data_IF_585189052375
#
_entry.id   IF_585189052375
#
_cell.length_a   1.000
_cell.length_b   1.000
_cell.length_c   1.000
_cell.angle_alpha   90.00
_cell.angle_beta   90.00
_cell.angle_gamma   90.00
#
_symmetry.space_group_name_H-M   'P 1'
#
loop_
_entity.id
_entity.type
_entity.pdbx_description
1 polymer ?
#
# COMPACT_ATOMS: atom_id res chain seq x y z
N UNK A 1 18.29 27.74 37.59
CA UNK A 1 17.28 27.33 36.75
C UNK A 1 17.22 25.65 36.09
N UNK A 2 16.71 24.60 36.87
CA UNK A 2 16.77 23.36 36.52
C UNK A 2 16.17 22.87 35.93
N UNK A 3 16.57 22.30 34.29
CA UNK A 3 15.70 21.85 33.97
C UNK A 3 15.10 20.70 33.84
N UNK A 4 13.60 20.28 34.07
CA UNK A 4 13.04 19.12 33.59
C UNK A 4 12.87 18.08 32.88
N UNK A 5 13.84 17.47 33.02
CA UNK A 5 13.92 16.36 31.41
C UNK A 5 12.72 15.41 32.55
N UNK A 6 11.70 15.53 31.57
CA UNK A 6 10.58 14.04 32.02
C UNK A 6 11.21 13.01 31.09
N UNK A 7 11.44 12.24 31.96
CA UNK A 7 12.10 10.49 31.55
C UNK A 7 10.30 9.91 30.87
N UNK A 8 11.10 10.06 29.46
CA UNK A 8 10.18 8.92 28.69
C UNK A 8 9.92 7.58 29.10
N UNK A 9 9.08 7.29 29.96
CA UNK A 9 8.96 6.12 30.30
C UNK A 9 8.48 5.39 28.75
N UNK A 10 9.53 4.40 28.36
CA UNK A 10 8.68 3.43 27.43
C UNK A 10 8.00 2.02 28.14
N UNK A 11 6.72 2.48 27.68
CA UNK A 11 5.40 1.82 28.08
C UNK A 11 5.83 0.07 27.38
N UNK A 12 5.42 -0.98 28.45
CA UNK A 12 6.37 -2.57 28.34
C UNK A 12 4.72 -2.50 27.48
N UNK A 13 5.08 -3.70 26.41
CA UNK A 13 4.30 -4.38 26.11
C UNK A 13 2.75 -4.47 26.59
N UNK A 14 2.73 -4.93 27.95
CA UNK A 14 1.97 -5.12 28.67
C UNK A 14 0.65 -4.14 28.22
N UNK A 15 1.52 -2.57 28.85
CA UNK A 15 0.38 -1.53 28.63
C UNK A 15 -0.32 -0.98 27.00
N UNK A 16 0.32 -1.93 26.00
CA UNK A 16 -0.28 -1.67 24.82
C UNK A 16 -1.13 -2.75 24.71
N UNK A 17 -1.10 -3.52 25.32
CA UNK A 17 -2.38 -4.81 25.31
C UNK A 17 -3.51 -4.46 26.48
N UNK A 18 -3.25 -3.69 27.33
CA UNK A 18 -4.46 -3.18 27.88
C UNK A 18 -4.46 -3.36 29.34
N UNK A 19 -3.66 -4.43 29.26
CA UNK A 19 -3.03 -4.74 31.12
C UNK A 19 -2.85 -3.46 32.11
N UNK A 20 -3.66 -2.85 32.02
CA UNK A 20 -3.42 -1.68 32.61
C UNK A 20 -4.40 -1.77 33.59
N UNK A 21 -4.79 -2.19 35.15
CA UNK A 21 -5.41 -2.28 35.47
C UNK A 21 -6.95 -3.53 35.44
N UNK A 22 -6.87 -4.31 35.06
CA UNK A 22 -7.79 -5.29 35.07
C UNK A 22 -8.10 -5.90 36.76
N UNK A 23 -8.93 -5.36 37.44
CA UNK A 23 -9.35 -6.57 38.42
C UNK A 23 -9.04 -8.15 37.58
N UNK A 24 -8.77 -9.77 38.45
CA UNK A 24 -8.62 -10.77 38.50
C UNK A 24 -9.74 -11.13 37.76
N UNK A 25 -9.82 -11.22 36.71
CA UNK A 25 -11.09 -12.08 35.44
C UNK A 25 -10.39 -13.03 34.89
N UNK A 26 -10.03 -13.94 35.00
CA UNK A 26 -9.70 -15.06 34.52
C UNK A 26 -8.52 -15.02 33.34
N UNK A 27 -7.58 -15.76 34.13
CA UNK A 27 -5.96 -15.65 33.38
C UNK A 27 -6.06 -15.91 32.02
N UNK A 28 -6.00 -15.24 30.94
CA UNK A 28 -5.86 -15.77 29.54
C UNK A 28 -5.26 -17.19 28.97
N UNK A 29 -6.16 -18.46 29.19
CA UNK A 29 -5.58 -19.15 29.09
C UNK A 29 -5.03 -19.48 27.44
N UNK A 30 -3.74 -19.87 27.45
CA UNK A 30 -3.13 -20.20 26.17
C UNK A 30 -3.58 -21.66 25.79
N UNK A 31 -3.98 -22.01 24.27
CA UNK A 31 -4.78 -23.42 24.28
C UNK A 31 -4.03 -23.96 23.07
N UNK A 32 -3.64 -24.55 22.96
CA UNK A 32 -3.52 -25.68 21.73
C UNK A 32 -4.50 -25.61 20.43
N UNK A 33 -4.49 -24.89 19.33
CA UNK A 33 -5.58 -25.13 18.36
C UNK A 33 -5.39 -25.84 16.83
N UNK A 34 -5.86 -26.96 16.40
CA UNK A 34 -5.42 -26.96 15.30
C UNK A 34 -5.05 -26.05 14.38
N UNK A 35 -4.43 -26.22 13.29
CA UNK A 35 -4.58 -25.09 12.21
C UNK A 35 -5.17 -25.42 10.45
N UNK A 36 -6.05 -26.58 11.03
CA UNK A 36 -7.00 -26.57 10.07
C UNK A 36 -8.61 -25.94 10.86
N UNK A 37 -8.56 -25.53 11.88
CA UNK A 37 -9.54 -24.76 12.75
C UNK A 37 -9.02 -23.55 12.31
N UNK A 38 -8.43 -22.78 12.47
CA UNK A 38 -7.97 -21.47 12.54
C UNK A 38 -8.13 -20.53 10.97
N UNK A 39 -9.07 -20.09 10.82
CA UNK A 39 -9.28 -19.44 9.64
C UNK A 39 -8.42 -18.34 9.21
N UNK A 40 -8.27 -17.35 8.36
CA UNK A 40 -8.02 -15.86 8.01
C UNK A 40 -8.80 -14.84 8.49
N UNK A 41 -8.74 -13.87 8.78
CA UNK A 41 -9.46 -12.90 9.13
C UNK A 41 -9.87 -12.69 8.16
N UNK A 42 -11.27 -12.07 8.27
CA UNK A 42 -12.06 -11.50 7.11
C UNK A 42 -11.70 -10.33 6.03
N UNK A 43 -11.51 -10.12 4.96
CA UNK A 43 -11.19 -8.82 4.76
C UNK A 43 -9.49 -8.41 5.11
N UNK A 44 -8.30 -9.13 5.25
CA UNK A 44 -7.32 -8.73 6.17
C UNK A 44 -6.19 -8.19 4.75
N UNK A 45 -5.65 -6.90 5.31
CA UNK A 45 -5.12 -6.49 4.46
C UNK A 45 -3.85 -6.44 4.12
N UNK A 46 -3.37 -7.17 5.28
CA UNK A 46 -1.89 -7.44 4.99
C UNK A 46 -1.59 -8.76 4.88
N UNK A 47 -0.66 -8.73 3.51
CA UNK A 47 0.28 -9.59 3.00
C UNK A 47 0.79 -10.68 3.62
N UNK A 48 0.89 -11.88 3.75
CA UNK A 48 1.57 -12.50 4.13
C UNK A 48 2.39 -13.23 3.05
N UNK A 49 3.88 -13.03 3.17
CA UNK A 49 4.74 -12.84 2.08
C UNK A 49 5.39 -14.30 2.29
N UNK A 50 5.89 -14.68 1.29
CA UNK A 50 6.99 -15.75 1.39
C UNK A 50 8.52 -15.81 1.39
N UNK A 51 9.01 -14.82 1.97
CA UNK A 51 10.17 -14.58 2.08
C UNK A 51 11.32 -15.15 3.18
N UNK A 52 12.82 -14.72 2.51
CA UNK A 52 13.65 -15.22 3.91
C UNK A 52 13.63 -15.04 4.77
N UNK A 53 12.57 -13.83 5.11
CA UNK A 53 12.10 -13.54 7.01
C UNK A 53 11.55 -14.84 7.51
N UNK A 54 10.27 -15.39 6.32
CA UNK A 54 9.15 -16.24 6.55
C UNK A 54 10.08 -17.89 6.73
N UNK A 55 10.99 -18.08 6.21
CA UNK A 55 11.72 -19.15 5.98
C UNK A 55 12.63 -19.33 7.13
N UNK A 56 13.10 -18.15 7.98
CA UNK A 56 13.76 -18.38 9.22
C UNK A 56 12.35 -18.43 10.11
N UNK A 57 11.47 -17.82 10.52
CA UNK A 57 10.38 -17.60 11.49
C UNK A 57 9.94 -19.42 11.08
N UNK A 58 9.72 -19.95 10.27
CA UNK A 58 9.68 -21.51 9.61
C UNK A 58 10.73 -22.53 10.51
N UNK A 59 11.46 -22.48 10.53
CA UNK A 59 12.91 -22.77 10.88
C UNK A 59 12.91 -23.16 12.03
N UNK A 60 13.02 -21.54 13.02
CA UNK A 60 12.63 -21.09 14.17
C UNK A 60 11.36 -22.10 15.09
N UNK A 61 10.52 -21.83 14.40
CA UNK A 61 9.13 -22.85 14.58
C UNK A 61 9.32 -23.89 14.66
N UNK A 62 10.26 -24.53 13.82
CA UNK A 62 10.27 -26.15 13.61
C UNK A 62 11.11 -26.70 14.57
N UNK A 63 12.02 -25.86 15.30
CA UNK A 63 13.41 -26.06 16.22
C UNK A 63 12.42 -25.81 17.69
N UNK A 64 11.88 -24.66 18.02
CA UNK A 64 11.54 -24.62 19.31
C UNK A 64 10.02 -24.13 19.49
N UNK A 65 8.86 -24.04 18.88
CA UNK A 65 8.28 -24.09 18.85
C UNK A 65 7.44 -22.80 18.41
N UNK A 66 6.01 -22.61 18.57
CA UNK A 66 5.41 -21.13 18.75
C UNK A 66 5.55 -20.35 19.92
N UNK A 67 6.63 -19.30 20.24
CA UNK A 67 6.90 -18.81 21.78
C UNK A 67 5.55 -17.52 21.90
N UNK A 68 5.58 -17.10 20.68
CA UNK A 68 4.16 -16.30 21.18
C UNK A 68 3.00 -16.31 20.29
N UNK A 69 1.84 -16.72 21.67
CA UNK A 69 0.61 -17.31 21.34
C UNK A 69 -0.16 -16.45 20.61
N UNK A 70 -0.79 -16.89 19.12
CA UNK A 70 -1.51 -16.43 17.90
C UNK A 70 -3.25 -15.49 18.96
N UNK A 71 -4.13 -14.04 18.53
CA UNK A 71 -5.11 -13.99 19.22
C UNK A 71 -5.75 -14.81 18.15
N UNK A 72 -7.37 -15.41 18.73
CA UNK A 72 -8.15 -16.03 17.71
C UNK A 72 -9.61 -15.19 18.31
N UNK A 73 -10.56 -15.13 18.21
CA UNK A 73 -12.30 -15.37 18.22
C UNK A 73 -12.79 -16.06 17.93
N UNK A 74 -13.91 -16.86 18.79
CA UNK A 74 -14.76 -17.82 18.31
C UNK A 74 -15.32 -17.21 16.27
N UNK A 75 -16.03 -17.96 15.97
CA UNK A 75 -16.69 -18.04 14.84
C UNK A 75 -18.02 -18.78 14.94
N UNK A 76 -18.87 -17.88 14.83
CA UNK A 76 -20.51 -18.52 14.42
C UNK A 76 -20.59 -19.96 13.51
N UNK A 77 -19.94 -20.49 12.83
CA UNK A 77 -19.96 -21.19 11.45
C UNK A 77 -19.41 -22.23 12.55
N UNK A 78 -18.43 -22.36 13.38
CA UNK A 78 -17.54 -23.22 14.27
C UNK A 78 -16.12 -22.43 13.52
N UNK A 79 -14.97 -23.28 14.37
CA UNK A 79 -13.61 -23.00 14.58
C UNK A 79 -13.83 -21.24 15.21
N UNK A 80 -11.92 -20.71 14.74
CA UNK A 80 -11.74 -19.95 15.19
C UNK A 80 -11.04 -18.37 14.27
N UNK A 81 -11.40 -17.55 13.90
CA UNK A 81 -10.84 -16.50 13.05
C UNK A 81 -9.87 -15.72 14.03
N UNK A 82 -8.26 -15.67 13.07
CA UNK A 82 -7.14 -15.28 13.61
C UNK A 82 -7.43 -14.14 13.40
N UNK A 83 -7.06 -13.33 14.53
CA UNK A 83 -7.34 -11.87 14.40
C UNK A 83 -5.59 -11.42 14.18
N UNK A 84 -4.59 -11.93 15.18
CA UNK A 84 -3.25 -11.55 15.60
C UNK A 84 -2.13 -13.21 14.78
N UNK A 85 -1.51 -13.07 14.17
CA UNK A 85 -0.49 -14.06 14.16
C UNK A 85 -0.50 -14.81 13.20
N UNK A 86 -0.57 -14.14 11.59
CA UNK A 86 -1.03 -14.44 10.85
C UNK A 86 0.26 -15.39 9.94
N UNK A 87 1.60 -14.63 10.04
CA UNK A 87 2.55 -14.47 9.99
C UNK A 87 2.79 -16.18 10.62
N UNK A 88 2.93 -16.41 11.90
CA UNK A 88 3.26 -17.14 12.39
C UNK A 88 2.10 -18.76 12.21
N UNK A 89 0.98 -18.58 11.77
CA UNK A 89 0.46 -19.46 11.63
C UNK A 89 0.73 -19.84 10.17
N UNK A 90 1.28 -18.99 9.14
CA UNK A 90 1.39 -19.65 7.55
C UNK A 90 3.60 -20.49 8.10
N UNK A 91 4.01 -19.63 9.12
CA UNK A 91 5.27 -20.44 9.18
C UNK A 91 5.17 -21.72 10.03
N UNK A 92 4.01 -21.77 11.25
CA UNK A 92 3.70 -23.31 11.23
C UNK A 92 3.16 -23.97 10.55
N UNK A 93 2.65 -23.92 9.17
CA UNK A 93 2.15 -24.88 8.16
C UNK A 93 3.60 -24.78 7.50
N UNK A 94 4.22 -24.24 6.88
CA UNK A 94 5.32 -24.34 6.44
C UNK A 94 6.70 -25.39 7.55
N UNK A 95 6.69 -25.24 8.76
CA UNK A 95 7.32 -26.32 9.67
C UNK A 95 6.67 -27.38 10.02
N UNK A 96 5.52 -27.89 9.18
CA UNK A 96 4.52 -29.12 9.31
C UNK A 96 4.24 -29.19 10.51
N UNK A 97 3.83 -27.90 11.92
CA UNK A 97 3.06 -28.76 12.81
C UNK A 97 1.65 -28.67 12.38
N UNK A 98 1.09 -29.38 13.48
CA UNK A 98 -0.72 -29.29 13.12
C UNK A 98 -1.45 -28.40 13.95
N UNK A 99 -1.15 -27.59 15.53
CA UNK A 99 -1.39 -27.15 15.77
C UNK A 99 -0.34 -25.81 16.24
N UNK A 100 -0.93 -24.68 16.63
CA UNK A 100 -0.19 -23.64 17.25
C UNK A 100 -0.82 -23.14 18.46
N UNK A 101 -0.21 -22.40 19.42
CA UNK A 101 -0.82 -21.83 20.59
C UNK A 101 -1.69 -20.29 20.47
N UNK A 102 -2.39 -20.27 20.99
CA UNK A 102 -3.42 -19.36 20.85
C UNK A 102 -4.10 -18.65 22.00
N UNK A 103 -4.19 -17.59 21.93
CA UNK A 103 -5.44 -16.43 23.12
C UNK A 103 -6.90 -16.89 22.46
N UNK A 104 -7.70 -17.59 22.91
CA UNK A 104 -8.97 -16.94 22.52
C UNK A 104 -9.59 -15.89 23.52
N UNK A 105 -10.19 -14.74 22.67
CA UNK A 105 -10.91 -14.00 23.12
C UNK A 105 -12.48 -13.66 22.34
N UNK A 106 -12.85 -13.15 23.40
CA UNK A 106 -14.80 -12.28 23.15
C UNK A 106 -14.45 -10.99 22.88
N UNK A 107 -14.32 -11.42 21.31
CA UNK A 107 -14.42 -9.96 20.37
C UNK A 107 -15.69 -9.40 19.35
N UNK A 108 -16.31 -8.79 19.48
CA UNK A 108 -16.93 -8.48 18.28
C UNK A 108 -16.33 -8.08 17.24
N UNK A 109 -17.08 -7.74 16.06
CA UNK A 109 -16.35 -7.51 14.59
C UNK A 109 -15.35 -6.23 14.89
N UNK A 110 -15.58 -4.98 15.36
CA UNK A 110 -14.94 -4.11 15.25
C UNK A 110 -13.79 -4.02 16.20
N UNK A 111 -14.29 -4.78 17.30
CA UNK A 111 -12.86 -4.86 18.21
C UNK A 111 -11.94 -5.95 17.50
N UNK A 112 -12.42 -6.76 16.78
CA UNK A 112 -11.42 -7.38 16.43
C UNK A 112 -10.57 -7.29 14.85
N UNK A 113 -11.34 -6.18 13.66
CA UNK A 113 -10.72 -5.19 13.61
C UNK A 113 -9.89 -4.15 13.96
N UNK A 114 -9.90 -3.73 15.09
CA UNK A 114 -9.13 -2.75 15.49
C UNK A 114 -7.66 -3.65 15.67
N UNK A 115 -8.08 -4.64 17.05
CA UNK A 115 -6.90 -5.75 17.47
C UNK A 115 -6.05 -5.99 16.12
N UNK A 116 -6.76 -6.43 15.04
CA UNK A 116 -6.20 -6.42 14.09
C UNK A 116 -5.31 -5.75 13.55
N UNK A 117 -5.71 -4.47 13.29
CA UNK A 117 -5.24 -3.31 12.24
C UNK A 117 -3.64 -2.89 13.52
N UNK A 118 -3.79 -2.72 14.81
CA UNK A 118 -3.16 -2.27 15.70
C UNK A 118 -1.93 -3.14 15.77
N UNK A 119 -2.34 -4.80 15.81
CA UNK A 119 -1.27 -5.33 16.16
C UNK A 119 0.02 -5.43 14.35
N UNK A 120 -0.85 -4.64 13.59
CA UNK A 120 0.07 -4.93 12.14
C UNK A 120 0.65 -3.24 12.15
N UNK A 121 0.25 -2.67 12.31
CA UNK A 121 0.52 -0.96 12.07
C UNK A 121 1.66 -0.81 12.87
N UNK A 122 2.17 -1.76 13.60
CA UNK A 122 3.76 -1.53 14.34
C UNK A 122 5.03 -1.83 13.49
N UNK A 123 4.52 -2.33 12.25
CA UNK A 123 5.52 -3.18 11.22
C UNK A 123 6.10 -2.07 11.29
N UNK A 124 7.70 -1.89 10.39
CA UNK A 124 8.54 -1.05 9.98
C UNK A 124 8.43 -1.14 8.73
N UNK A 125 7.80 -2.32 7.92
CA UNK A 125 7.62 -2.01 6.14
C UNK A 125 6.37 -2.28 6.44
N UNK A 126 5.58 -1.82 5.78
CA UNK A 126 4.01 -1.66 5.14
C UNK A 126 3.90 -0.77 4.04
N UNK A 127 2.88 -1.58 2.82
CA UNK A 127 3.16 -1.57 1.33
C UNK A 127 1.70 0.05 1.87
N UNK A 128 2.25 1.06 0.89
CA UNK A 128 1.19 1.86 0.94
C UNK A 128 -0.61 1.85 0.91
N UNK A 129 -0.47 0.05 -0.17
CA UNK A 129 -1.89 -0.05 0.13
C UNK A 129 -2.41 -0.77 1.20
N UNK A 130 -1.33 -1.94 2.08
CA UNK A 130 -1.72 -1.96 3.65
C UNK A 130 -2.23 -1.29 4.40
N UNK A 131 -1.39 -0.07 4.28
CA UNK A 131 -1.54 1.09 5.34
C UNK A 131 -3.18 2.01 5.11
N UNK A 132 -3.64 2.04 3.27
CA UNK A 132 -4.40 2.20 3.41
C UNK A 132 -5.76 1.57 3.29
N UNK A 133 -5.69 0.39 3.33
CA UNK A 133 -6.89 -0.33 3.56
C UNK A 133 -6.87 -0.76 5.31
N UNK A 134 -5.85 -0.63 5.44
CA UNK A 134 -5.62 -0.85 7.62
C UNK A 134 -6.63 0.35 7.77
N UNK A 135 -6.01 1.88 7.63
CA UNK A 135 -6.81 3.01 8.22
C UNK A 135 -8.42 3.28 7.47
N UNK A 136 -8.81 2.60 6.71
CA UNK A 136 -9.78 2.58 6.17
C UNK A 136 -11.01 1.71 7.26
N UNK A 137 -10.47 0.31 7.49
CA UNK A 137 -10.71 -0.40 8.09
C UNK A 137 -11.64 0.39 9.52
N UNK A 138 -10.20 0.77 10.09
CA UNK A 138 -9.88 1.25 11.37
C UNK A 138 -11.40 2.43 11.63
N UNK A 139 -11.15 2.74 10.64
CA UNK A 139 -11.80 4.43 10.66
C UNK A 139 -13.35 4.17 10.54
N UNK A 140 -13.85 3.08 9.89
CA UNK A 140 -14.95 2.31 9.51
C UNK A 140 -15.92 1.47 11.10
N UNK A 141 -14.33 0.60 11.20
CA UNK A 141 -14.78 0.06 13.10
C UNK A 141 -15.60 1.58 13.93
N UNK A 142 -14.54 2.39 13.74
CA UNK A 142 -14.33 3.47 14.90
C UNK A 142 -15.93 4.26 14.49
N UNK A 143 -16.62 4.28 13.55
CA UNK A 143 -17.39 5.22 13.10
C UNK A 143 -18.75 4.23 13.28
N UNK A 144 -18.98 2.99 13.79
CA UNK A 144 -19.86 1.90 13.85
C UNK A 144 -19.76 2.21 15.28
N UNK A 145 -18.69 2.09 16.21
CA UNK A 145 -18.58 1.89 17.38
C UNK A 145 -19.45 3.21 18.21
N UNK A 146 -19.03 4.88 17.54
CA UNK A 146 -19.79 5.82 17.84
C UNK A 146 -21.08 5.92 17.74
N UNK A 147 -22.00 5.23 17.07
CA UNK A 147 -23.00 5.06 16.66
C UNK A 147 -23.56 5.34 15.43
N UNK A 148 -24.50 5.12 14.98
CA UNK A 148 -25.53 5.37 13.24
C UNK A 148 -26.15 7.30 14.23
N UNK A 149 -25.68 8.53 13.43
CA UNK A 149 -26.17 9.04 13.50
C UNK A 149 -28.20 9.07 13.33
N UNK A 150 -28.62 9.16 14.55
CA UNK A 150 -29.89 9.44 14.12
C UNK A 150 -30.28 10.06 13.04
N UNK A 151 -31.53 8.90 12.03
CA UNK A 151 -31.95 9.58 11.09
C UNK A 151 -32.86 10.80 11.62
N UNK A 152 -32.22 11.99 11.67
CA UNK A 152 -32.90 13.08 12.21
C UNK A 152 -31.95 14.45 11.65
N UNK A 153 -32.38 15.08 9.90
CA UNK A 153 -32.04 16.43 10.60
C UNK A 153 -30.93 17.44 10.68
N UNK A 154 -29.64 16.42 10.22
CA UNK A 154 -28.20 16.75 10.46
C UNK A 154 -27.75 17.55 9.09
N UNK A 155 -27.80 18.76 8.57
CA UNK A 155 -26.88 18.92 7.45
C UNK A 155 -25.49 18.58 7.32
N UNK A 156 -25.45 18.70 5.54
CA UNK A 156 -24.23 18.18 5.30
C UNK A 156 -22.65 18.69 6.16
N UNK A 157 -23.01 19.69 6.53
CA UNK A 157 -22.07 20.72 7.89
C UNK A 157 -21.48 19.46 8.65
N UNK A 158 -22.59 18.93 9.57
CA UNK A 158 -22.70 17.85 10.78
C UNK A 158 -21.71 17.06 10.55
N UNK A 159 -21.78 16.39 9.33
CA UNK A 159 -21.50 14.91 8.75
C UNK A 159 -20.53 15.36 8.00
N UNK A 160 -19.81 16.47 8.09
CA UNK A 160 -18.35 16.61 7.93
C UNK A 160 -17.75 16.59 9.28
N UNK A 161 -17.93 17.27 9.60
CA UNK A 161 -17.55 17.61 11.25
C UNK A 161 -17.14 16.30 11.72
N UNK A 162 -18.45 15.44 12.10
CA UNK A 162 -17.98 13.97 12.71
C UNK A 162 -17.30 13.60 12.00
N UNK A 163 -17.03 12.92 10.48
CA UNK A 163 -15.98 12.39 9.58
C UNK A 163 -14.89 12.92 9.71
N UNK A 164 -14.65 14.41 10.19
CA UNK A 164 -13.21 14.75 10.32
C UNK A 164 -12.78 14.44 11.96
N UNK A 165 -13.42 14.29 12.89
CA UNK A 165 -13.27 13.53 14.18
C UNK A 165 -13.16 12.56 14.24
N UNK A 166 -13.63 11.63 13.62
CA UNK A 166 -13.40 10.50 13.75
C UNK A 166 -11.70 10.03 12.79
N UNK A 167 -11.70 11.28 11.34
CA UNK A 167 -10.05 10.92 11.56
C UNK A 167 -9.20 11.13 11.86
N UNK A 168 -9.07 11.96 13.07
CA UNK A 168 -8.39 12.40 13.96
C UNK A 168 -8.16 11.71 15.06
N UNK A 169 -9.19 10.95 15.51
CA UNK A 169 -9.38 9.63 16.34
C UNK A 169 -8.25 8.47 16.29
N UNK A 170 -8.64 8.41 15.01
CA UNK A 170 -7.60 7.40 14.37
C UNK A 170 -6.27 7.89 13.83
N UNK A 171 -6.00 8.74 13.88
CA UNK A 171 -4.67 9.45 13.78
C UNK A 171 -3.87 9.64 14.96
N UNK A 172 -4.06 9.93 15.86
CA UNK A 172 -3.95 10.23 17.08
C UNK A 172 -3.53 8.67 17.91
N UNK A 173 -4.24 7.85 17.77
CA UNK A 173 -4.17 6.36 17.98
C UNK A 173 -3.39 6.08 17.19
N UNK A 174 -2.84 6.14 15.70
CA UNK A 174 -1.56 5.52 14.97
C UNK A 174 -0.19 6.57 15.27
N UNK A 175 -0.04 8.10 15.86
CA UNK A 175 0.58 8.65 15.60
C UNK A 175 1.10 9.52 14.73
N UNK A 176 0.07 9.33 13.46
CA UNK A 176 0.29 10.03 12.64
C UNK A 176 -0.82 11.10 12.13
N UNK A 177 -0.20 12.44 11.20
CA UNK A 177 -1.32 13.20 11.14
C UNK A 177 -2.04 13.16 10.63
N UNK A 178 -3.18 13.56 10.50
CA UNK A 178 -5.10 13.27 10.35
C UNK A 178 -5.10 13.13 8.60
N UNK A 179 -4.34 14.80 8.09
CA UNK A 179 -4.23 14.80 6.41
C UNK A 179 -3.14 13.27 6.22
N UNK A 180 -2.04 13.07 6.79
CA UNK A 180 -1.89 12.00 6.28
C UNK A 180 -2.57 10.44 6.03
N UNK A 181 -3.15 9.99 7.45
CA UNK A 181 -4.22 9.32 7.12
C UNK A 181 -5.26 8.99 6.17
N UNK A 182 -5.94 10.62 5.79
CA UNK A 182 -7.07 10.95 5.13
C UNK A 182 -6.50 10.72 3.47
N UNK A 183 -5.15 10.99 3.10
CA UNK A 183 -4.54 10.38 1.76
C UNK A 183 -4.45 9.24 1.52
N UNK A 184 -3.91 8.35 2.80
CA UNK A 184 -4.00 7.04 2.73
C UNK A 184 -5.27 6.34 2.41
N UNK A 185 -6.33 6.52 3.15
CA UNK A 185 -7.67 6.26 2.63
C UNK A 185 -8.49 6.80 1.67
N UNK A 186 -7.75 7.71 1.41
CA UNK A 186 -8.29 8.13 -0.37
C UNK A 186 -7.59 7.08 -1.63
N UNK A 187 -6.34 6.63 -1.34
CA UNK A 187 -5.78 5.35 -2.14
C UNK A 187 -6.33 4.52 -2.38
N UNK A 188 -7.30 3.86 -1.38
CA UNK A 188 -8.31 2.73 -1.75
C UNK A 188 -9.55 2.93 -2.52
N UNK A 189 -9.58 4.33 -3.47
CA UNK A 189 -10.28 4.22 -4.45
C UNK A 189 -10.01 4.40 -5.76
N UNK A 190 -8.15 3.86 -5.36
CA UNK A 190 -7.44 3.47 -6.78
C UNK A 190 -8.32 1.98 -7.18
N UNK A 191 -7.97 1.74 -8.28
CA UNK A 191 -8.10 0.72 -8.86
C UNK A 191 -6.81 -0.09 -8.77
N UNK A 192 -7.34 -1.28 -8.84
CA UNK A 192 -6.05 -2.30 -7.97
C UNK A 192 -4.94 -2.50 -8.88
N UNK A 193 -4.52 -2.25 -9.99
CA UNK A 193 -3.51 -2.25 -10.93
C UNK A 193 -2.25 -0.70 -10.37
N UNK A 194 -3.36 0.70 -10.61
CA UNK A 194 -2.78 1.57 -10.30
C UNK A 194 -2.09 1.52 -8.65
N UNK A 195 -3.21 0.63 -7.61
CA UNK A 195 -2.69 0.89 -6.03
C UNK A 195 -1.42 -0.33 -6.32
N UNK A 196 -1.42 -1.26 -7.11
CA UNK A 196 -0.27 -2.42 -7.19
C UNK A 196 1.28 -1.70 -8.05
N UNK A 197 0.74 0.12 -8.46
CA UNK A 197 1.97 0.49 -9.14
C UNK A 197 2.83 1.07 -7.77
N UNK A 198 1.83 1.55 -6.76
CA UNK A 198 2.09 2.51 -5.81
C UNK A 198 2.90 1.51 -4.77
N UNK A 199 3.03 0.51 -5.03
CA UNK A 199 3.52 -1.05 -4.13
C UNK A 199 4.48 -1.21 -4.72
N UNK A 200 4.66 -0.92 -5.94
CA UNK A 200 5.87 -1.49 -6.37
C UNK A 200 6.91 -0.69 -6.97
N UNK A 201 6.42 1.04 -5.83
CA UNK A 201 6.95 2.05 -6.36
C UNK A 201 7.30 2.89 -7.66
N UNK A 202 6.32 2.23 -8.95
CA UNK A 202 6.29 2.76 -10.06
C UNK A 202 5.49 3.97 -10.11
N UNK A 203 5.10 4.13 -9.63
CA UNK A 203 3.45 5.24 -9.47
C UNK A 203 4.09 5.98 -8.22
N UNK A 204 4.50 7.28 -7.97
CA UNK A 204 5.18 8.06 -6.78
C UNK A 204 3.41 8.23 -6.14
N UNK A 205 3.53 7.95 -5.01
CA UNK A 205 2.19 8.56 -3.67
C UNK A 205 1.82 10.00 -3.97
N UNK A 206 2.29 10.56 -4.41
CA UNK A 206 1.45 12.22 -4.29
C UNK A 206 0.53 12.24 -5.70
N UNK A 207 0.85 11.58 -6.80
CA UNK A 207 0.18 11.56 -7.88
C UNK A 207 -0.72 10.79 -7.69
N UNK A 208 -0.64 9.35 -7.38
CA UNK A 208 -1.50 8.55 -6.84
C UNK A 208 -2.85 8.92 -5.97
N UNK A 209 -2.08 10.14 -4.69
CA UNK A 209 -3.55 10.42 -4.40
C UNK A 209 -4.14 11.29 -5.23
N UNK A 210 -3.73 11.72 -6.14
CA UNK A 210 -4.82 12.91 -7.35
C UNK A 210 -5.41 11.94 -8.05
N UNK A 211 -5.11 10.89 -8.61
CA UNK A 211 -5.43 10.27 -9.46
C UNK A 211 -6.62 9.14 -8.65
N UNK A 212 -6.51 9.32 -7.39
CA UNK A 212 -7.90 8.49 -6.61
C UNK A 212 -9.07 9.34 -6.65
N UNK A 213 -9.17 10.30 -7.77
CA UNK A 213 -10.18 11.31 -7.43
C UNK A 213 -10.85 10.77 -8.73
N UNK A 214 -9.88 10.16 -9.68
CA UNK A 214 -10.95 10.13 -11.21
C UNK A 214 -11.79 9.24 -10.80
N UNK A 215 -12.62 8.99 -11.86
CA UNK A 215 -13.96 7.64 -12.04
C UNK A 215 -13.27 6.56 -12.12
N UNK A 216 -13.63 5.53 -12.03
CA UNK A 216 -13.11 3.90 -12.64
C UNK A 216 -12.75 3.74 -13.98
N UNK A 217 -14.18 4.81 -14.60
CA UNK A 217 -13.96 4.88 -16.15
C UNK A 217 -12.08 5.49 -16.79
N UNK A 218 -12.10 6.07 -16.05
CA UNK A 218 -11.02 7.59 -16.42
C UNK A 218 -9.47 6.90 -15.80
N UNK A 219 -9.95 6.47 -14.58
CA UNK A 219 -8.93 5.23 -14.83
C UNK A 219 -8.03 4.44 -14.99
N UNK A 220 -9.07 3.59 -15.77
CA UNK A 220 -8.62 2.45 -16.85
C UNK A 220 -8.45 3.19 -18.04
N UNK A 221 -8.92 3.97 -18.50
CA UNK A 221 -8.44 4.84 -19.76
C UNK A 221 -7.02 5.32 -19.49
N UNK A 222 -6.84 5.76 -18.47
CA UNK A 222 -5.52 6.59 -17.75
C UNK A 222 -4.30 4.95 -18.18
N UNK A 223 -5.07 3.87 -17.63
CA UNK A 223 -3.89 3.10 -17.47
C UNK A 223 -3.41 2.87 -18.76
N UNK A 224 -4.56 2.13 -19.82
CA UNK A 224 -4.23 2.06 -21.08
C UNK A 224 -2.92 3.19 -21.96
N UNK A 225 -3.61 4.66 -21.31
CA UNK A 225 -2.72 5.73 -22.08
C UNK A 225 -1.50 5.75 -21.53
N UNK A 226 -0.89 5.03 -20.25
CA UNK A 226 0.31 4.90 -19.84
C UNK A 226 0.91 3.65 -20.18
N UNK A 227 0.39 2.79 -20.47
CA UNK A 227 1.21 1.70 -21.27
C UNK A 227 1.61 2.45 -22.63
N UNK A 228 0.29 2.49 -23.46
CA UNK A 228 0.88 2.92 -25.06
C UNK A 228 1.93 3.75 -24.78
N UNK A 229 2.19 4.75 -24.47
CA UNK A 229 3.04 6.25 -23.97
C UNK A 229 4.36 5.40 -22.95
N UNK A 230 4.26 4.72 -22.47
CA UNK A 230 4.96 4.56 -21.55
C UNK A 230 5.56 5.42 -20.38
N UNK A 231 4.27 5.89 -19.99
CA UNK A 231 4.85 7.05 -19.08
C UNK A 231 4.26 7.42 -17.53
N UNK A 232 4.41 7.66 -16.60
CA UNK A 232 3.61 7.76 -15.39
C UNK A 232 3.52 9.24 -15.11
N UNK A 233 2.18 9.74 -14.68
CA UNK A 233 2.07 10.76 -14.47
C UNK A 233 3.00 11.65 -13.66
N UNK A 234 3.39 12.67 -13.49
CA UNK A 234 4.07 13.51 -12.67
C UNK A 234 2.74 14.02 -11.54
N UNK A 235 3.30 14.82 -10.59
CA UNK A 235 2.27 15.58 -9.67
C UNK A 235 1.37 16.68 -10.29
N UNK A 236 2.19 17.47 -10.65
CA UNK A 236 1.17 18.44 -11.72
C UNK A 236 -0.02 17.78 -12.75
N UNK A 237 0.69 16.92 -13.97
CA UNK A 237 -0.04 15.82 -14.69
C UNK A 237 -1.46 15.73 -13.81
N UNK A 238 -0.89 14.76 -12.83
CA UNK A 238 -1.78 14.07 -11.75
C UNK A 238 -3.02 15.37 -11.48
N UNK A 239 -2.47 16.39 -11.00
CA UNK A 239 -3.47 17.37 -10.69
C UNK A 239 -4.70 18.18 -11.82
N UNK A 240 -3.63 17.64 -12.82
CA UNK A 240 -4.15 19.17 -14.57
C UNK A 240 -5.61 17.36 -14.54
N UNK A 241 -5.20 16.33 -14.76
CA UNK A 241 -5.94 15.16 -14.90
C UNK A 241 -7.22 15.40 -13.51
N UNK A 242 -7.00 15.35 -12.42
CA UNK A 242 -8.15 15.37 -11.48
C UNK A 242 -9.24 16.92 -11.67
N UNK A 243 -8.40 18.05 -12.12
CA UNK A 243 -9.03 19.09 -12.45
C UNK A 243 -10.40 18.85 -13.75
N UNK A 244 -9.86 18.45 -14.96
CA UNK A 244 -10.52 18.02 -16.11
C UNK A 244 -11.66 16.72 -15.20
N UNK A 245 -11.20 16.16 -14.61
CA UNK A 245 -12.31 15.12 -14.10
C UNK A 245 -13.55 15.53 -13.62
N UNK A 246 -12.86 16.78 -12.35
CA UNK A 246 -14.16 17.21 -11.79
C UNK A 246 -14.82 18.41 -12.65
N UNK A 247 -14.56 18.98 -13.76
CA UNK A 247 -15.32 19.71 -14.46
C UNK A 247 -16.08 18.85 -15.53
N UNK A 248 -15.66 17.35 -15.45
CA UNK A 248 -16.72 16.79 -16.78
C UNK A 248 -15.88 16.63 -17.96
N UNK A 249 -14.93 17.12 -18.06
CA UNK A 249 -14.07 17.47 -19.28
C UNK A 249 -13.17 16.55 -19.78
N UNK A 250 -12.87 15.60 -18.48
CA UNK A 250 -11.85 14.43 -19.06
C UNK A 250 -11.91 13.32 -19.95
N UNK A 251 -11.94 13.71 -21.25
CA UNK A 251 -11.96 12.72 -22.34
C UNK A 251 -10.14 11.72 -23.03
N UNK A 252 -10.19 11.05 -23.65
CA UNK A 252 -8.78 10.66 -24.07
C UNK A 252 -7.87 11.25 -24.81
N UNK A 253 -8.70 12.40 -25.55
CA UNK A 253 -7.60 13.39 -26.38
C UNK A 253 -7.13 14.22 -25.02
N UNK A 254 -7.81 14.87 -23.85
CA UNK A 254 -7.58 15.75 -22.62
C UNK A 254 -6.71 15.23 -22.11
N UNK A 255 -6.70 13.89 -21.82
CA UNK A 255 -6.13 13.19 -20.89
C UNK A 255 -4.60 12.88 -21.88
N UNK A 256 -4.26 12.21 -23.05
CA UNK A 256 -3.21 12.77 -23.51
C UNK A 256 -2.29 13.66 -23.80
N UNK A 257 -3.08 15.21 -24.25
CA UNK A 257 -3.25 16.18 -23.94
C UNK A 257 -1.91 16.46 -23.08
N UNK A 258 -2.48 16.15 -21.45
CA UNK A 258 -1.94 16.06 -20.37
C UNK A 258 -0.80 15.77 -19.78
N UNK A 259 -0.67 14.21 -20.33
CA UNK A 259 0.09 13.28 -20.31
C UNK A 259 1.51 13.57 -21.20
N UNK A 260 1.45 14.44 -22.47
CA UNK A 260 2.09 14.67 -23.49
C UNK A 260 2.97 16.29 -23.11
N UNK A 261 1.99 16.82 -22.49
CA UNK A 261 2.41 18.29 -21.52
C UNK A 261 4.17 17.65 -20.80
N UNK A 262 4.95 18.68 -21.06
CA UNK A 262 6.86 18.67 -20.23
C UNK A 262 7.54 17.72 -20.89
N UNK A 263 7.27 16.69 -21.76
CA UNK A 263 7.82 16.15 -22.83
C UNK A 263 8.74 16.64 -22.97
N UNK A 264 9.90 16.65 -22.97
CA UNK A 264 11.20 17.12 -24.53
C UNK A 264 10.76 16.72 -24.93
N UNK A 265 10.39 17.49 -26.53
CA UNK A 265 10.73 16.98 -27.87
C UNK A 265 11.42 16.33 -28.27
N UNK A 266 10.52 14.88 -28.86
CA UNK A 266 11.32 14.09 -29.39
C UNK A 266 13.00 14.24 -29.80
N UNK A 267 13.92 13.58 -29.33
CA UNK A 267 15.21 13.89 -29.94
C UNK A 267 14.95 14.10 -31.39
N UNK A 268 14.91 14.67 -32.36
CA UNK A 268 14.85 15.08 -33.95
C UNK A 268 16.58 15.55 -34.13
N UNK A 269 17.17 14.54 -35.01
CA UNK A 269 19.04 14.80 -34.84
C UNK A 269 18.52 14.63 -36.68
N UNK A 270 18.72 15.82 -37.24
CA UNK A 270 18.54 15.93 -38.44
C UNK A 270 20.32 16.07 -39.09
N UNK A 271 20.55 14.94 -39.39
CA UNK A 271 22.07 14.85 -40.40
C UNK A 271 21.77 15.83 -41.58
N UNK A 272 22.60 16.63 -41.66
CA UNK A 272 22.86 17.94 -42.83
C UNK A 272 23.26 16.68 -43.53
N UNK A 273 22.75 16.59 -45.11
CA UNK A 273 23.35 15.59 -46.36
C UNK A 273 24.43 15.88 -46.65
N UNK A 274 24.90 17.47 -46.74
CA UNK A 274 26.58 17.88 -46.96
C UNK A 274 27.32 17.04 -46.04
N UNK A 275 27.48 16.81 -44.97
CA UNK A 275 28.04 15.78 -43.88
C UNK A 275 28.19 14.57 -43.95
N UNK A 276 26.88 13.98 -44.32
CA UNK A 276 26.92 12.97 -44.63
C UNK A 276 27.74 12.10 -45.92
N UNK A 277 27.87 12.92 -47.14
CA UNK A 277 28.15 13.04 -48.38
C UNK A 277 29.86 12.72 -48.15
N UNK A 278 30.17 13.40 -47.05
CA UNK A 278 31.72 12.94 -47.00
C UNK A 278 32.39 11.59 -46.47
N UNK A 279 31.32 11.04 -45.74
CA UNK A 279 31.76 9.01 -45.37
C UNK A 279 30.48 8.42 -46.24
N UNK A 280 29.77 9.22 -46.36
CA UNK A 280 29.05 7.88 -48.09
C UNK A 280 29.36 7.95 -49.23
N UNK A 281 29.56 6.86 -49.74
CA UNK A 281 29.41 6.66 -51.68
C UNK A 281 28.33 7.41 -52.15
N UNK A 282 28.06 8.08 -53.12
CA UNK A 282 26.94 9.09 -53.99
C UNK A 282 25.68 7.63 -53.78
N UNK A 283 26.15 6.34 -54.17
CA UNK A 283 25.35 5.06 -54.46
C UNK A 283 24.47 4.97 -53.10
N UNK A 284 24.90 5.18 -52.30
CA UNK A 284 24.11 4.93 -51.14
C UNK A 284 22.60 5.79 -50.79
N UNK A 285 21.54 4.71 -50.48
CA UNK A 285 19.96 5.21 -50.64
C UNK A 285 20.18 5.85 -48.53
N UNK A 286 19.50 6.38 -48.48
CA UNK A 286 19.31 6.91 -46.85
C UNK A 286 18.49 5.94 -46.25
N UNK A 287 18.11 4.96 -46.46
CA UNK A 287 18.08 3.02 -45.99
C UNK A 287 18.88 2.77 -45.77
N UNK A 288 19.96 2.71 -46.75
CA UNK A 288 21.36 2.23 -46.42
C UNK A 288 22.28 2.71 -45.23
N UNK A 289 22.04 4.41 -45.33
CA UNK A 289 22.81 5.05 -44.36
C UNK A 289 22.43 4.94 -42.95
N UNK A 290 21.02 4.98 -43.01
CA UNK A 290 20.24 4.42 -41.56
C UNK A 290 20.96 3.23 -40.88
N UNK A 291 21.05 2.01 -41.78
CA UNK A 291 21.29 1.18 -41.24
C UNK A 291 22.59 0.85 -40.48
N UNK A 292 23.47 1.68 -41.36
CA UNK A 292 25.29 1.84 -41.13
C UNK A 292 25.03 2.22 -39.52
N UNK A 293 24.08 3.78 -39.38
CA UNK A 293 24.52 4.70 -38.57
C UNK A 293 24.01 4.28 -37.08
N UNK A 294 22.99 2.97 -37.13
CA UNK A 294 22.15 2.25 -35.95
C UNK A 294 23.37 0.94 -35.67
N UNK A 295 23.89 0.71 -36.85
CA UNK A 295 25.12 -0.39 -36.60
C UNK A 295 26.37 0.38 -35.76
N UNK A 296 26.56 1.28 -36.10
CA UNK A 296 27.62 1.83 -35.37
C UNK A 296 27.40 2.59 -33.89
N UNK A 297 25.92 2.47 -33.86
CA UNK A 297 25.56 2.84 -32.75
C UNK A 297 24.71 2.29 -31.47
N UNK A 298 24.85 0.84 -32.61
CA UNK A 298 25.12 -0.17 -31.44
C UNK A 298 26.19 -0.62 -30.60
N UNK A 299 27.06 -0.78 -31.58
CA UNK A 299 28.23 -0.97 -31.41
C UNK A 299 29.18 -0.15 -30.61
N UNK A 300 28.76 1.38 -30.71
CA UNK A 300 29.19 2.42 -29.57
C UNK A 300 28.40 2.15 -27.97
N UNK A 301 27.39 1.61 -28.32
CA UNK A 301 26.54 1.15 -26.84
C UNK A 301 26.90 -0.05 -26.23
N UNK A 302 27.65 -0.94 -26.90
CA UNK A 302 28.04 -2.09 -26.53
C UNK A 302 29.47 -1.67 -25.91
N UNK A 303 30.30 -1.09 -26.53
CA UNK A 303 31.87 -0.09 -26.13
C UNK A 303 31.20 0.53 -24.69
N UNK A 304 30.75 1.20 -24.78
CA UNK A 304 30.19 2.05 -23.43
C UNK A 304 30.03 1.12 -22.04
N UNK A 305 28.99 0.36 -22.80
CA UNK A 305 28.71 -0.89 -21.42
C UNK A 305 29.65 -1.84 -20.66
N UNK A 306 30.60 -2.14 -21.46
CA UNK A 306 31.98 -2.67 -21.73
C UNK A 306 33.00 -1.66 -20.71
N UNK A 307 32.93 -0.58 -20.46
CA UNK A 307 33.74 0.31 -20.39
C UNK A 307 33.36 0.89 -18.47
N UNK A 308 31.91 0.79 -18.34
CA UNK A 308 31.01 1.41 -17.34
C UNK A 308 31.41 0.12 -16.38
N UNK A 309 31.72 -1.41 -16.48
CA UNK A 309 31.87 -2.38 -16.10
C UNK A 309 32.88 -2.46 -15.38
N UNK A 310 33.97 -1.59 -15.23
CA UNK A 310 35.62 -0.91 -14.67
C UNK A 310 35.12 -0.05 -13.84
#
# INVERSE_FOLDING_TARGET
>A
MKSSAKKIRMTSFDDLCGTGALEDTGSEKIREIGLDEIYPFKNHPFKVQDDAAMEDMAESIRKYGVFVPGIVRTRPEGGYELVAGHRRRHASMLAGKKTMPVIIRELDDDEAVLAMVDSNLQRESLLPSEKAWAYKMKLDAVRRKAGRPAKGNSGQVVQNLEKKFSIEVVAERVGENYKQVQRYIRLTELDPELLGMVDGKKLPFNPAVELSYLTGGEQKLLMELMGEMSVIPSLEQARSLKKYSQEGKLDREAMDSVLTRGRPAPIQVTLKSERLKQYFPRTYTAGQIEEVVFSLLEKWKLEQERQGDK
#
